data_IF_464667874525
#
_entry.id   IF_464667874525
#
_cell.length_a   1.000
_cell.length_b   1.000
_cell.length_c   1.000
_cell.angle_alpha   90.00
_cell.angle_beta   90.00
_cell.angle_gamma   90.00
#
_symmetry.space_group_name_H-M   'P 1'
#
loop_
_entity.id
_entity.type
_entity.pdbx_description
1 polymer ?
#
# COMPACT_ATOMS: atom_id res chain seq x y z
N UNK A 1 -16.67 52.21 41.54
CA UNK A 1 -17.24 51.10 42.38
C UNK A 1 -16.69 49.74 41.69
N UNK A 2 -15.75 49.01 42.31
CA UNK A 2 -15.11 48.57 43.19
C UNK A 2 -13.80 47.69 42.98
N UNK A 3 -12.85 48.03 43.12
CA UNK A 3 -11.71 47.24 44.21
C UNK A 3 -11.00 46.57 43.83
N UNK A 4 -9.65 46.87 43.04
CA UNK A 4 -8.49 45.91 43.14
C UNK A 4 -7.88 45.15 44.26
N UNK A 5 -7.65 43.97 44.53
CA UNK A 5 -7.21 43.78 45.34
C UNK A 5 -5.47 43.42 44.77
N UNK A 6 -5.04 43.37 45.83
CA UNK A 6 -3.41 43.57 46.02
C UNK A 6 -2.50 42.66 45.99
N UNK A 7 -1.38 42.66 44.92
CA UNK A 7 -0.62 41.55 44.48
C UNK A 7 0.65 41.72 46.34
N UNK A 8 0.67 40.51 46.28
CA UNK A 8 1.99 40.63 48.10
C UNK A 8 3.48 40.11 47.20
N UNK A 9 4.17 41.31 47.62
CA UNK A 9 5.35 41.19 47.15
C UNK A 9 6.54 40.10 47.77
N UNK A 10 7.31 39.23 47.73
CA UNK A 10 8.05 38.63 48.08
C UNK A 10 8.77 39.17 49.29
N UNK A 11 8.94 38.72 50.84
CA UNK A 11 9.37 39.18 51.57
C UNK A 11 11.27 38.76 51.15
N UNK A 12 12.51 39.28 51.01
CA UNK A 12 13.46 39.35 50.88
C UNK A 12 14.24 39.19 52.23
N UNK A 13 14.51 37.92 53.13
CA UNK A 13 15.23 37.63 54.14
C UNK A 13 16.74 37.79 53.86
N UNK A 14 17.26 39.11 54.09
CA UNK A 14 18.84 39.06 53.94
C UNK A 14 19.14 38.53 55.43
N UNK A 15 20.12 37.41 55.49
CA UNK A 15 20.65 36.87 56.35
C UNK A 15 22.13 37.60 56.64
N UNK A 16 22.49 38.30 57.35
CA UNK A 16 23.96 39.11 57.80
C UNK A 16 24.53 37.83 58.57
N UNK A 17 25.95 38.02 58.43
CA UNK A 17 26.57 36.84 58.98
C UNK A 17 26.88 37.95 60.65
N UNK A 18 27.21 37.23 61.52
CA UNK A 18 27.53 37.92 62.38
C UNK A 18 28.71 36.84 62.76
N UNK A 19 30.49 37.42 62.68
CA UNK A 19 31.31 36.89 62.98
C UNK A 19 32.12 36.65 64.81
N UNK A 20 33.12 36.32 64.86
CA UNK A 20 32.76 34.52 65.38
C UNK A 20 33.73 34.73 66.42
N UNK A 21 32.70 34.09 67.75
CA UNK A 21 33.11 33.98 69.06
C UNK A 21 32.45 32.49 69.73
N UNK A 22 33.56 31.11 69.67
CA UNK A 22 33.37 30.44 70.49
C UNK A 22 32.57 29.05 70.06
N UNK A 23 33.25 27.52 69.53
CA UNK A 23 32.50 26.58 69.65
C UNK A 23 31.40 26.33 69.56
N UNK A 24 31.05 25.88 68.08
CA UNK A 24 29.90 25.52 67.80
C UNK A 24 29.69 23.66 68.19
N UNK A 25 28.53 23.79 69.00
CA UNK A 25 27.73 22.78 69.51
C UNK A 25 26.89 22.15 68.97
N UNK A 26 27.54 21.16 67.96
CA UNK A 26 26.33 19.99 67.45
C UNK A 26 25.58 19.32 68.34
N UNK A 27 24.36 19.57 67.78
CA UNK A 27 23.17 18.58 68.70
C UNK A 27 24.28 17.18 68.37
N UNK A 28 23.93 16.54 70.04
CA UNK A 28 23.66 15.13 70.09
C UNK A 28 23.56 14.52 68.85
N UNK A 29 22.52 14.60 68.09
CA UNK A 29 21.31 13.65 67.16
C UNK A 29 22.64 14.20 65.36
N UNK A 30 23.36 15.11 65.80
CA UNK A 30 23.71 15.41 64.75
C UNK A 30 25.19 14.23 64.47
N UNK A 31 26.20 14.41 66.07
CA UNK A 31 26.96 13.91 65.98
C UNK A 31 27.24 11.92 65.76
N UNK A 32 25.89 11.74 66.43
CA UNK A 32 25.57 10.56 66.50
C UNK A 32 25.07 9.99 64.65
N UNK A 33 24.82 10.66 64.40
CA UNK A 33 24.46 10.31 62.19
C UNK A 33 26.07 10.59 61.59
N UNK A 34 26.71 11.25 61.90
CA UNK A 34 28.35 11.16 61.67
C UNK A 34 29.06 10.32 62.04
N UNK A 35 28.78 9.77 63.41
CA UNK A 35 29.68 8.79 64.33
C UNK A 35 29.19 7.14 63.45
N UNK A 36 28.06 7.25 63.46
CA UNK A 36 27.60 6.00 62.43
C UNK A 36 28.50 6.11 61.19
N UNK A 37 29.79 4.88 60.67
CA UNK A 37 29.27 4.41 59.18
C UNK A 37 28.08 4.41 58.61
N UNK A 38 27.67 4.94 57.95
CA UNK A 38 26.70 4.78 57.05
C UNK A 38 27.03 4.26 55.88
N UNK A 39 26.76 3.24 55.11
CA UNK A 39 27.01 3.11 54.13
C UNK A 39 25.66 3.97 53.34
N UNK A 40 26.85 4.09 52.11
CA UNK A 40 25.94 5.49 51.12
C UNK A 40 24.77 4.91 51.04
N UNK A 41 23.89 4.56 51.37
CA UNK A 41 22.63 4.69 51.05
C UNK A 41 21.83 5.69 50.43
N UNK A 42 21.98 5.95 49.28
CA UNK A 42 21.25 7.31 48.42
C UNK A 42 19.70 7.74 49.01
N UNK A 43 19.86 8.71 49.22
CA UNK A 43 18.28 9.52 49.88
C UNK A 43 17.53 9.28 48.72
N UNK A 44 17.93 9.01 47.46
CA UNK A 44 17.31 8.64 46.42
C UNK A 44 16.58 7.49 46.20
N UNK A 45 17.12 6.67 46.88
CA UNK A 45 16.77 5.37 46.43
C UNK A 45 15.36 4.77 46.57
N UNK A 46 14.38 5.51 47.51
CA UNK A 46 13.16 5.76 47.39
C UNK A 46 12.93 6.35 46.19
N UNK A 47 12.85 7.75 45.84
CA UNK A 47 12.20 8.36 45.29
C UNK A 47 12.27 7.52 43.86
N UNK A 48 13.89 7.33 43.44
CA UNK A 48 13.94 6.79 42.37
C UNK A 48 13.21 5.32 42.00
N UNK A 49 12.94 4.79 42.94
CA UNK A 49 11.83 3.44 42.74
C UNK A 49 10.43 4.24 42.74
N UNK A 50 9.83 5.02 43.02
CA UNK A 50 8.36 5.42 42.95
C UNK A 50 8.46 6.58 41.79
N UNK A 51 9.44 7.16 40.93
CA UNK A 51 9.65 7.14 39.60
C UNK A 51 10.12 6.08 38.50
N UNK A 52 10.61 5.01 38.46
CA UNK A 52 10.48 3.73 37.65
C UNK A 52 9.15 3.07 38.19
N UNK A 53 8.52 3.04 38.99
CA UNK A 53 6.83 2.90 39.08
C UNK A 53 6.25 3.32 38.48
N UNK A 54 6.06 4.85 38.22
CA UNK A 54 5.47 5.41 37.47
C UNK A 54 6.06 5.46 35.91
N UNK A 55 7.22 5.54 36.12
CA UNK A 55 7.39 5.17 34.30
C UNK A 55 6.90 4.07 33.83
N UNK A 56 7.05 2.60 34.67
CA UNK A 56 6.45 1.63 33.92
C UNK A 56 5.11 1.59 33.84
N UNK A 57 4.44 2.01 34.73
CA UNK A 57 2.86 2.29 34.86
C UNK A 57 2.54 2.72 33.56
N UNK A 58 3.07 4.60 33.16
CA UNK A 58 2.86 5.17 32.14
C UNK A 58 3.24 4.27 30.58
N UNK A 59 4.43 3.87 30.74
CA UNK A 59 4.82 2.84 29.48
C UNK A 59 3.76 1.69 29.27
N UNK A 60 3.61 1.04 29.66
CA UNK A 60 2.75 0.36 29.97
C UNK A 60 0.73 0.89 29.38
N UNK A 61 1.13 1.83 30.11
CA UNK A 61 -0.54 2.61 29.05
C UNK A 61 -0.34 3.28 27.63
N UNK A 62 0.84 3.79 27.84
CA UNK A 62 1.41 4.29 26.39
C UNK A 62 1.20 3.18 25.48
N UNK A 63 1.83 1.53 25.57
CA UNK A 63 1.75 0.67 24.85
C UNK A 63 0.20 -0.18 24.44
N UNK A 64 -0.46 0.11 25.27
CA UNK A 64 -2.04 -0.01 25.44
C UNK A 64 -2.43 0.73 24.47
N UNK A 65 -2.42 1.89 24.32
CA UNK A 65 -3.42 3.21 23.64
C UNK A 65 -2.90 2.59 22.17
N UNK A 66 -1.46 2.48 22.08
CA UNK A 66 -0.59 2.84 20.58
C UNK A 66 -1.30 0.94 19.92
N UNK A 67 -1.65 0.19 20.53
CA UNK A 67 -2.10 -1.33 20.47
C UNK A 67 -3.91 -0.82 20.02
N UNK A 68 -4.17 -0.63 20.73
CA UNK A 68 -5.47 0.68 19.99
C UNK A 68 -5.38 0.84 19.16
N UNK A 69 -4.57 2.29 18.71
CA UNK A 69 -4.01 3.07 18.05
C UNK A 69 -3.87 2.19 16.66
N UNK A 70 -3.10 1.20 16.60
CA UNK A 70 -2.83 0.52 15.50
C UNK A 70 -3.75 -0.20 14.93
N UNK A 71 -5.06 -0.78 15.98
CA UNK A 71 -5.94 -2.15 15.96
C UNK A 71 -6.96 -0.71 15.04
N UNK A 72 -7.08 -0.07 15.29
CA UNK A 72 -8.05 1.07 14.39
C UNK A 72 -7.42 1.32 13.40
N UNK A 73 -6.79 1.98 13.28
CA UNK A 73 -5.84 1.91 11.70
C UNK A 73 -6.10 0.75 10.53
N UNK A 74 -5.50 -0.29 11.18
CA UNK A 74 -5.50 -1.57 10.86
C UNK A 74 -7.18 -1.85 10.17
N UNK A 75 -7.78 -1.42 11.05
CA UNK A 75 -9.45 -2.14 10.38
C UNK A 75 -9.57 -0.78 9.69
N UNK A 76 -9.78 0.57 9.81
CA UNK A 76 -9.41 1.36 8.70
C UNK A 76 -9.10 1.21 7.42
N UNK A 77 -7.99 0.93 7.30
CA UNK A 77 -7.18 0.60 6.18
C UNK A 77 -7.72 -0.51 5.37
N UNK A 78 -8.20 -1.37 6.00
CA UNK A 78 -8.84 -2.73 5.78
C UNK A 78 -9.99 -2.78 4.94
N UNK A 79 -10.99 -1.76 6.06
CA UNK A 79 -12.14 -1.39 5.35
C UNK A 79 -11.92 -0.61 4.15
N UNK A 80 -10.75 0.64 4.17
CA UNK A 80 -11.00 1.40 2.54
C UNK A 80 -10.46 0.89 1.71
N UNK A 81 -9.57 -0.67 2.25
CA UNK A 81 -9.20 -1.37 0.74
C UNK A 81 -10.48 -2.19 0.63
N UNK A 82 -11.15 -2.54 1.07
CA UNK A 82 -12.48 -3.25 0.65
C UNK A 82 -13.45 -2.18 -0.38
N UNK A 83 -13.33 -0.96 0.23
CA UNK A 83 -14.32 0.38 -0.60
C UNK A 83 -13.94 0.37 -1.54
N UNK A 84 -12.33 0.84 -1.44
CA UNK A 84 -11.43 0.64 -2.64
C UNK A 84 -11.45 -0.13 -3.99
N UNK A 85 -11.24 -0.79 -3.66
CA UNK A 85 -12.24 -2.53 -4.87
C UNK A 85 -13.37 -2.40 -4.73
N UNK A 86 -13.55 -1.12 -6.02
CA UNK A 86 -14.98 -1.07 -6.20
C UNK A 86 -15.60 -2.39 -6.95
N UNK A 87 -16.68 -2.52 -6.83
CA UNK A 87 -17.40 -3.61 -7.76
C UNK A 87 -17.25 -3.52 -9.03
N UNK A 88 -16.41 -4.27 -9.87
CA UNK A 88 -15.37 -4.27 -10.65
C UNK A 88 -14.00 -4.24 -10.97
N UNK A 89 -13.15 -4.28 -9.70
CA UNK A 89 -11.81 -4.20 -10.07
C UNK A 89 -10.80 -5.57 -9.48
N UNK A 90 -12.42 -6.37 -8.79
CA UNK A 90 -11.63 -7.50 -8.18
C UNK A 90 -10.81 -8.08 -9.51
N UNK A 91 -10.03 -8.97 -8.77
CA UNK A 91 -9.39 -10.49 -9.62
C UNK A 91 -10.16 -11.31 -10.33
N UNK A 92 -10.98 -11.37 -9.64
CA UNK A 92 -12.41 -12.59 -10.14
C UNK A 92 -12.75 -11.82 -11.56
N UNK A 93 -13.47 -10.33 -11.50
CA UNK A 93 -13.62 -9.91 -12.62
C UNK A 93 -13.21 -9.55 -13.78
N UNK A 94 -11.96 -9.49 -13.29
CA UNK A 94 -10.72 -9.28 -14.58
C UNK A 94 -10.59 -10.69 -14.94
N UNK A 95 -10.57 -12.05 -14.18
CA UNK A 95 -10.45 -13.25 -14.48
C UNK A 95 -11.73 -13.17 -15.72
N UNK A 96 -12.72 -13.06 -15.11
CA UNK A 96 -14.06 -13.32 -15.87
C UNK A 96 -13.89 -12.62 -17.64
N UNK A 97 -13.66 -11.19 -17.05
CA UNK A 97 -13.03 -10.16 -18.46
C UNK A 97 -12.25 -11.03 -19.10
N UNK A 98 -11.28 -11.36 -18.95
CA UNK A 98 -9.82 -12.26 -19.58
C UNK A 98 -10.72 -13.17 -20.63
N UNK A 99 -11.22 -14.44 -20.18
CA UNK A 99 -11.79 -15.71 -20.36
C UNK A 99 -12.89 -15.42 -21.70
N UNK A 100 -13.34 -14.03 -21.43
CA UNK A 100 -14.58 -13.54 -22.21
C UNK A 100 -14.13 -13.44 -23.55
N UNK A 101 -12.90 -12.29 -23.35
CA UNK A 101 -12.24 -11.81 -24.24
C UNK A 101 -11.11 -12.54 -25.24
N UNK A 102 -10.72 -14.14 -24.59
CA UNK A 102 -10.51 -15.34 -24.79
C UNK A 102 -11.26 -15.80 -26.15
N UNK A 103 -12.20 -15.94 -25.26
CA UNK A 103 -13.18 -16.86 -26.20
C UNK A 103 -13.60 -15.59 -27.52
N UNK A 104 -13.79 -14.75 -27.60
CA UNK A 104 -14.33 -13.93 -28.13
C UNK A 104 -12.84 -13.70 -29.46
N UNK A 105 -11.43 -13.74 -28.99
CA UNK A 105 -10.45 -13.35 -29.94
C UNK A 105 -10.23 -14.98 -31.10
N UNK A 106 -11.08 -16.50 -29.95
CA UNK A 106 -11.22 -17.65 -31.08
C UNK A 106 -12.08 -17.79 -31.39
N UNK A 107 -13.31 -17.15 -31.56
CA UNK A 107 -14.11 -16.98 -32.39
C UNK A 107 -13.97 -15.79 -33.36
N UNK A 108 -13.22 -15.07 -33.48
CA UNK A 108 -12.88 -14.52 -34.36
C UNK A 108 -12.02 -15.27 -35.37
N UNK A 109 -10.78 -16.04 -34.73
CA UNK A 109 -9.66 -16.67 -35.89
C UNK A 109 -10.22 -17.71 -36.58
N UNK A 110 -11.18 -18.01 -35.64
CA UNK A 110 -12.68 -19.50 -36.26
C UNK A 110 -12.97 -19.27 -37.68
N UNK A 111 -14.07 -17.02 -37.42
CA UNK A 111 -14.19 -16.70 -38.46
C UNK A 111 -13.07 -16.42 -40.07
N UNK A 112 -12.02 -16.21 -39.34
CA UNK A 112 -10.85 -15.86 -40.51
C UNK A 112 -10.11 -16.79 -40.94
N UNK A 113 -10.42 -18.44 -40.53
CA UNK A 113 -10.11 -19.21 -40.97
C UNK A 113 -11.07 -19.96 -41.96
N UNK A 114 -12.10 -18.88 -42.22
CA UNK A 114 -13.56 -19.65 -43.05
C UNK A 114 -12.79 -19.35 -44.73
N UNK A 115 -11.74 -18.28 -44.54
CA UNK A 115 -10.87 -18.05 -45.72
C UNK A 115 -10.24 -19.85 -45.76
N UNK A 116 -10.75 -20.68 -46.52
CA UNK A 116 -10.38 -21.87 -46.72
C UNK A 116 -9.41 -22.24 -47.14
N UNK A 117 -8.05 -22.57 -46.77
CA UNK A 117 -6.95 -22.89 -47.01
C UNK A 117 -7.15 -22.96 -48.71
N UNK A 118 -7.87 -23.89 -49.19
CA UNK A 118 -7.68 -23.47 -51.03
C UNK A 118 -7.86 -22.49 -51.56
N UNK A 119 -8.49 -21.37 -51.17
CA UNK A 119 -8.62 -19.97 -51.45
C UNK A 119 -7.11 -19.12 -51.15
N UNK A 120 -7.19 -19.28 -50.03
CA UNK A 120 -5.81 -18.49 -49.87
C UNK A 120 -4.42 -18.96 -50.68
N UNK A 121 -4.72 -20.35 -50.95
CA UNK A 121 -3.23 -21.01 -51.68
C UNK A 121 -3.50 -20.54 -53.06
N UNK A 122 -4.47 -20.62 -53.60
CA UNK A 122 -4.99 -20.04 -55.25
C UNK A 122 -4.73 -18.83 -55.15
N UNK A 123 -5.41 -17.68 -53.88
CA UNK A 123 -4.58 -16.47 -54.10
C UNK A 123 -2.89 -15.72 -54.25
N UNK A 124 -2.47 -16.70 -53.21
CA UNK A 124 -0.69 -16.40 -53.75
C UNK A 124 -0.44 -17.26 -54.71
N UNK A 125 -1.04 -18.03 -55.76
CA UNK A 125 -0.93 -18.31 -56.67
C UNK A 125 -0.94 -17.66 -57.79
N UNK A 126 -2.20 -16.69 -57.90
CA UNK A 126 -2.29 -16.01 -58.56
C UNK A 126 -1.38 -14.77 -58.22
N UNK A 127 -1.43 -14.14 -57.26
CA UNK A 127 -0.05 -13.07 -56.56
C UNK A 127 1.33 -13.40 -57.70
N UNK A 128 1.75 -14.42 -56.80
CA UNK A 128 3.11 -15.25 -58.12
C UNK A 128 2.87 -14.47 -59.42
N UNK A 129 1.98 -15.65 -59.89
CA UNK A 129 1.77 -15.12 -60.85
C UNK A 129 1.70 -13.82 -61.97
N UNK A 130 1.06 -13.33 -60.77
CA UNK A 130 1.33 -11.40 -61.74
C UNK A 130 2.63 -10.54 -61.28
N UNK A 131 3.37 -11.10 -59.80
CA UNK A 131 4.34 -10.81 -59.76
C UNK A 131 5.51 -10.89 -60.93
N UNK A 132 5.89 -12.40 -61.31
CA UNK A 132 6.59 -13.09 -62.21
C UNK A 132 6.10 -12.35 -63.73
N UNK A 133 4.93 -12.00 -64.34
CA UNK A 133 4.20 -11.54 -65.47
C UNK A 133 4.10 -10.10 -65.30
N UNK A 134 5.05 -8.55 -64.94
CA UNK A 134 4.19 -7.64 -64.80
C UNK A 134 3.63 -6.70 -65.96
N UNK A 135 4.16 -7.58 -67.34
CA UNK A 135 3.70 -6.90 -68.68
C UNK A 135 2.98 -7.70 -69.03
N UNK A 136 2.42 -9.09 -68.67
CA UNK A 136 1.59 -10.58 -69.55
C UNK A 136 0.94 -10.22 -68.45
N UNK A 137 0.00 -9.93 -67.87
CA UNK A 137 -1.24 -10.23 -67.05
C UNK A 137 -2.00 -11.41 -67.58
N UNK A 138 -2.28 -11.39 -68.57
CA UNK A 138 -3.32 -12.09 -69.73
C UNK A 138 -2.63 -13.79 -69.25
N UNK A 139 -1.45 -13.77 -69.52
CA UNK A 139 -0.73 -15.11 -69.35
C UNK A 139 -1.32 -15.99 -67.83
N UNK A 140 -1.67 -15.14 -66.91
CA UNK A 140 -2.38 -15.91 -65.73
C UNK A 140 -3.34 -16.25 -65.86
N UNK A 141 -4.60 -16.51 -66.70
CA UNK A 141 -5.87 -17.00 -66.87
C UNK A 141 -5.97 -17.52 -65.69
N UNK A 142 -5.18 -19.01 -65.74
CA UNK A 142 -5.20 -20.00 -65.89
C UNK A 142 -5.64 -20.25 -63.82
N UNK A 143 -4.57 -18.98 -63.21
CA UNK A 143 -4.32 -18.86 -61.92
C UNK A 143 -5.51 -18.33 -61.81
N UNK A 144 -6.11 -16.89 -62.64
CA UNK A 144 -7.30 -16.58 -62.34
C UNK A 144 -8.45 -17.31 -62.12
N UNK A 145 -8.93 -18.40 -63.00
CA UNK A 145 -10.04 -19.28 -62.93
C UNK A 145 -9.67 -19.73 -62.01
N UNK A 146 -8.85 -20.79 -61.42
CA UNK A 146 -8.42 -21.64 -60.17
C UNK A 146 -9.02 -20.55 -58.73
N UNK A 147 -8.37 -19.61 -58.67
CA UNK A 147 -8.99 -19.05 -57.73
C UNK A 147 -10.41 -18.78 -57.60
N UNK A 148 -11.34 -17.91 -58.70
CA UNK A 148 -12.86 -18.08 -59.35
C UNK A 148 -13.25 -18.80 -58.39
N UNK A 149 -13.17 -20.49 -58.93
CA UNK A 149 -13.37 -21.32 -58.89
C UNK A 149 -13.69 -21.86 -57.21
N UNK A 150 -12.58 -21.45 -56.15
CA UNK A 150 -12.50 -21.75 -54.96
C UNK A 150 -13.46 -21.02 -54.12
N UNK A 151 -13.62 -19.53 -54.53
CA UNK A 151 -14.34 -18.76 -53.87
C UNK A 151 -15.50 -18.69 -54.33
N UNK A 152 -16.00 -18.84 -55.12
CA UNK A 152 -17.57 -19.27 -55.67
C UNK A 152 -17.73 -20.92 -54.91
N UNK A 153 -17.00 -22.08 -54.31
CA UNK A 153 -17.39 -23.13 -53.59
C UNK A 153 -17.55 -22.66 -51.83
N UNK A 154 -16.45 -21.02 -51.58
CA UNK A 154 -16.52 -20.91 -50.30
C UNK A 154 -18.29 -20.15 -49.99
N UNK A 155 -18.06 -18.88 -51.09
CA UNK A 155 -19.50 -18.43 -51.50
C UNK A 155 -20.65 -19.47 -51.51
N UNK A 156 -20.85 -20.02 -52.32
CA UNK A 156 -21.93 -21.50 -52.24
C UNK A 156 -22.29 -21.94 -50.56
N UNK A 157 -21.10 -22.36 -50.08
CA UNK A 157 -21.24 -23.04 -48.87
C UNK A 157 -21.29 -21.87 -47.81
N UNK A 158 -21.01 -20.28 -47.81
CA UNK A 158 -21.72 -19.46 -46.68
C UNK A 158 -22.83 -19.04 -46.93
N UNK A 159 -23.46 -19.10 -48.44
CA UNK A 159 -24.65 -18.84 -48.59
C UNK A 159 -25.80 -20.24 -47.98
N UNK A 160 -25.18 -21.19 -47.83
CA UNK A 160 -26.07 -22.10 -47.45
C UNK A 160 -25.64 -22.67 -45.70
N UNK A 161 -24.90 -22.19 -45.46
CA UNK A 161 -24.65 -21.67 -43.81
C UNK A 161 -25.88 -20.74 -43.21
N UNK A 162 -26.07 -19.85 -44.37
CA UNK A 162 -27.24 -18.68 -44.00
C UNK A 162 -28.75 -19.21 -43.94
N UNK A 163 -29.01 -20.65 -44.38
CA UNK A 163 -30.18 -21.00 -44.60
C UNK A 163 -30.73 -22.24 -43.57
#
# INVERSE_FOLDING_TARGET
>A
MGAAQSSQAPQEQVITPQEPSTSVQFSPSLISRLSSPHEPTNPHANTDEVVRRRLAAESAHLRSQEAEILKSISAALEKENLDKEKPGMSSEVLGKDIEEIREKVERIRERKTKEGAAVKSARESLEKCYLTNPNKPLDCWKEVEAFKTEVSKLEQAFVKSLQ
#
